data_IF_691021972035
#
_entry.id   IF_691021972035
#
_cell.length_a   1.000
_cell.length_b   1.000
_cell.length_c   1.000
_cell.angle_alpha   90.00
_cell.angle_beta   90.00
_cell.angle_gamma   90.00
#
_symmetry.space_group_name_H-M   'P 1'
#
loop_
_entity.id
_entity.type
_entity.pdbx_description
1 polymer ?
#
# COMPACT_ATOMS: atom_id res chain seq x y z
N UNK A 1 14.35 1.77 22.64
CA UNK A 1 13.82 0.61 22.09
C UNK A 1 13.44 0.92 20.43
N UNK A 2 11.69 1.72 20.88
CA UNK A 2 11.06 2.05 19.84
C UNK A 2 12.09 2.78 18.88
N UNK A 3 12.19 4.36 19.15
CA UNK A 3 12.94 5.16 18.29
C UNK A 3 13.76 4.53 17.63
N UNK A 4 14.94 3.52 18.06
CA UNK A 4 16.23 3.28 17.50
C UNK A 4 15.33 1.76 16.53
N UNK A 5 14.70 1.03 16.54
CA UNK A 5 13.57 0.28 15.38
C UNK A 5 13.32 1.47 14.42
N UNK A 6 12.79 2.21 14.43
CA UNK A 6 12.18 3.17 13.87
C UNK A 6 13.27 3.85 12.82
N UNK A 7 14.24 4.13 13.39
CA UNK A 7 15.42 4.46 12.47
C UNK A 7 15.65 3.78 11.66
N UNK A 8 16.15 2.39 12.10
CA UNK A 8 16.74 1.18 11.48
C UNK A 8 15.79 0.97 10.31
N UNK A 9 14.36 0.93 10.63
CA UNK A 9 13.56 0.56 9.44
C UNK A 9 13.49 1.25 8.00
N UNK A 10 13.57 2.78 8.63
CA UNK A 10 13.75 4.16 7.94
C UNK A 10 14.69 4.20 7.07
N UNK A 11 16.04 3.49 7.88
CA UNK A 11 17.69 4.36 7.08
C UNK A 11 17.65 2.77 6.74
N UNK A 12 17.76 1.47 6.68
CA UNK A 12 18.42 0.24 6.18
C UNK A 12 16.94 -0.37 5.88
N UNK A 13 15.61 -0.75 6.46
CA UNK A 13 15.03 -1.52 5.79
C UNK A 13 14.11 -1.13 4.45
N UNK A 14 13.74 0.20 4.23
CA UNK A 14 13.12 0.83 3.15
C UNK A 14 13.95 0.81 1.81
N UNK A 15 15.02 1.17 2.24
CA UNK A 15 16.17 1.42 0.82
C UNK A 15 16.07 0.30 0.91
N UNK A 16 16.50 -0.68 1.29
CA UNK A 16 16.59 -2.22 0.82
C UNK A 16 15.53 -2.97 -0.33
N UNK A 17 14.57 -2.63 0.24
CA UNK A 17 13.39 -3.19 -0.48
C UNK A 17 13.11 -2.30 -1.34
N UNK A 18 13.65 -1.02 -1.69
CA UNK A 18 13.86 -0.47 -3.22
C UNK A 18 14.70 -0.69 -3.79
N UNK A 19 15.49 -1.04 -3.39
CA UNK A 19 16.74 -1.67 -4.54
C UNK A 19 16.07 -3.02 -4.62
N UNK A 20 15.60 -3.92 -4.32
CA UNK A 20 15.30 -5.16 -4.35
C UNK A 20 13.91 -4.78 -5.87
N UNK A 21 13.64 -4.17 -5.38
CA UNK A 21 12.11 -3.56 -6.53
C UNK A 21 12.41 -2.86 -7.42
N UNK A 22 13.19 -2.39 -7.71
CA UNK A 22 14.33 -1.76 -8.45
C UNK A 22 14.42 -2.94 -9.80
N UNK A 23 15.54 -3.82 -9.04
CA UNK A 23 15.92 -4.94 -9.60
C UNK A 23 14.72 -5.77 -9.96
N UNK A 24 13.65 -5.88 -9.55
CA UNK A 24 12.15 -6.66 -10.31
C UNK A 24 11.65 -5.74 -10.91
N UNK A 25 12.06 -4.60 -11.14
CA UNK A 25 11.43 -3.71 -12.15
C UNK A 25 9.76 -3.37 -12.21
N UNK A 26 9.39 -3.28 -10.63
CA UNK A 26 8.12 -2.94 -10.10
C UNK A 26 7.84 -1.90 -9.69
N UNK A 27 6.76 -1.65 -10.29
CA UNK A 27 6.29 0.02 -9.43
C UNK A 27 6.53 0.49 -8.32
N UNK A 28 6.63 1.45 -7.87
CA UNK A 28 6.55 1.75 -6.10
C UNK A 28 5.41 1.49 -5.46
N UNK A 29 4.55 1.80 -5.92
CA UNK A 29 3.25 1.57 -5.78
C UNK A 29 3.14 -0.38 -5.38
N UNK A 30 3.37 -0.68 -6.00
CA UNK A 30 3.14 -2.69 -6.22
C UNK A 30 4.05 -2.77 -5.10
N UNK A 31 5.74 -2.05 -5.07
CA UNK A 31 6.43 -1.87 -3.63
C UNK A 31 6.16 -2.00 -2.26
N UNK A 32 5.51 -0.66 -1.85
CA UNK A 32 4.83 -0.61 -1.19
C UNK A 32 3.62 -1.36 -0.55
N UNK A 33 2.49 -1.85 -1.60
CA UNK A 33 1.77 -2.75 -1.21
C UNK A 33 1.71 -4.28 -1.01
N UNK A 34 3.13 -4.74 -1.45
CA UNK A 34 3.73 -6.06 -1.35
C UNK A 34 4.34 -6.53 -0.39
N UNK A 35 5.68 -5.87 -0.79
CA UNK A 35 6.99 -5.96 0.21
C UNK A 35 6.94 -5.42 1.20
N UNK A 36 6.54 -3.75 1.25
CA UNK A 36 7.03 -2.89 3.37
C UNK A 36 5.58 -3.56 3.54
N UNK A 37 4.22 -4.18 2.95
CA UNK A 37 3.16 -4.70 4.14
C UNK A 37 3.54 -6.14 4.57
N UNK A 38 4.19 -6.61 3.61
CA UNK A 38 4.28 -8.23 3.92
C UNK A 38 5.58 -8.08 4.97
N UNK A 39 6.57 -7.12 4.83
CA UNK A 39 8.06 -7.54 5.59
C UNK A 39 7.31 -7.14 6.96
N UNK A 40 6.45 -5.96 7.35
CA UNK A 40 6.07 -5.24 8.46
C UNK A 40 5.10 -6.27 9.42
N UNK A 41 4.62 -7.27 8.37
CA UNK A 41 3.47 -8.30 9.05
C UNK A 41 4.16 -9.39 9.23
N UNK A 42 5.02 -9.56 8.82
CA UNK A 42 6.24 -10.82 8.40
C UNK A 42 6.54 -11.49 10.44
N UNK A 43 7.27 -10.25 11.38
CA UNK A 43 7.47 -10.87 12.94
C UNK A 43 6.06 -11.23 13.49
N UNK A 44 5.07 -10.88 13.12
CA UNK A 44 3.56 -11.00 13.82
C UNK A 44 3.21 -12.05 13.01
N UNK A 45 3.43 -13.03 11.93
CA UNK A 45 2.97 -14.28 11.37
C UNK A 45 3.90 -15.38 12.07
N UNK A 46 5.38 -15.23 11.87
CA UNK A 46 6.25 -16.08 12.74
C UNK A 46 6.02 -16.05 14.19
N UNK A 47 5.75 -15.15 15.36
CA UNK A 47 5.10 -14.95 16.51
C UNK A 47 3.53 -15.74 16.81
N UNK A 48 2.76 -15.33 15.43
CA UNK A 48 1.86 -16.03 15.86
C UNK A 48 1.84 -18.09 15.56
N UNK A 49 2.86 -18.23 14.37
CA UNK A 49 2.65 -19.51 14.17
C UNK A 49 3.12 -20.41 15.30
N UNK A 50 4.58 -19.38 15.68
CA UNK A 50 5.01 -19.67 16.93
C UNK A 50 4.38 -19.68 18.33
N UNK A 51 3.22 -18.99 18.40
CA UNK A 51 2.50 -19.24 18.96
C UNK A 51 0.95 -20.55 19.22
N UNK A 52 0.79 -20.80 18.08
CA UNK A 52 0.07 -21.76 18.00
C UNK A 52 0.44 -23.21 18.12
N UNK A 53 1.87 -23.30 17.76
CA UNK A 53 2.40 -24.46 18.21
C UNK A 53 2.68 -24.71 19.68
N UNK A 54 2.97 -23.86 20.99
CA UNK A 54 3.64 -23.65 22.19
C UNK A 54 2.07 -23.79 23.05
N UNK A 55 0.97 -22.95 22.42
CA UNK A 55 -0.41 -23.08 23.29
C UNK A 55 -1.74 -23.86 22.74
N UNK A 56 -1.98 -25.34 23.29
CA UNK A 56 -2.57 -26.10 22.71
C UNK A 56 -4.07 -25.93 22.76
N UNK A 57 -4.69 -24.58 22.37
CA UNK A 57 -5.60 -24.11 22.23
C UNK A 57 -6.24 -22.99 21.28
N UNK A 58 -7.29 -22.90 21.10
CA UNK A 58 -8.37 -22.05 20.04
C UNK A 58 -8.42 -20.71 20.52
N UNK A 59 -7.17 -19.74 21.65
CA UNK A 59 -7.18 -18.71 21.86
C UNK A 59 -6.03 -18.12 21.43
N UNK A 60 -5.32 -19.21 20.39
CA UNK A 60 -4.20 -18.62 19.30
C UNK A 60 -4.99 -17.60 18.10
N UNK A 61 -6.26 -18.32 17.86
CA UNK A 61 -6.34 -17.51 16.14
C UNK A 61 -7.37 -16.76 16.50
N UNK A 62 -8.12 -16.45 17.69
CA UNK A 62 -8.36 -14.97 18.26
C UNK A 62 -7.80 -13.74 18.38
N UNK A 63 -6.61 -13.97 18.69
CA UNK A 63 -5.51 -12.90 19.19
C UNK A 63 -4.91 -12.98 17.54
N UNK A 64 -4.22 -13.82 16.36
CA UNK A 64 -4.29 -13.67 15.33
C UNK A 64 -5.02 -12.46 14.64
N UNK A 65 -6.33 -12.86 14.21
CA UNK A 65 -7.23 -11.93 13.94
C UNK A 65 -7.61 -10.84 14.25
N UNK A 66 -7.57 -10.67 15.90
CA UNK A 66 -8.13 -9.13 16.47
C UNK A 66 -6.55 -8.35 16.60
N UNK A 67 -5.16 -8.84 15.98
CA UNK A 67 -4.08 -8.15 16.12
C UNK A 67 -4.15 -7.58 14.28
N UNK A 68 -4.58 -8.21 13.26
CA UNK A 68 -4.74 -8.13 11.89
C UNK A 68 -5.62 -6.77 12.23
N UNK A 69 -6.68 -6.92 12.54
CA UNK A 69 -7.56 -5.91 12.79
C UNK A 69 -7.66 -4.44 13.36
N UNK A 70 -6.69 -4.66 14.93
CA UNK A 70 -6.22 -3.57 15.23
C UNK A 70 -4.97 -3.05 14.23
N UNK A 71 -4.47 -3.20 14.05
CA UNK A 71 -3.13 -3.08 12.94
C UNK A 71 -4.16 -2.12 11.92
N UNK A 72 -4.86 -2.31 11.53
CA UNK A 72 -5.46 -2.20 9.53
C UNK A 72 -5.71 -0.56 10.72
N UNK A 73 -6.98 -1.28 11.90
CA UNK A 73 -7.33 0.14 12.48
C UNK A 73 -6.51 1.12 12.63
N UNK A 74 -5.78 1.16 13.62
CA UNK A 74 -4.95 1.83 14.49
C UNK A 74 -3.56 2.40 13.16
N UNK A 75 -3.13 1.65 12.60
CA UNK A 75 -2.14 2.51 11.36
C UNK A 75 -2.87 3.25 10.58
N UNK A 76 -4.01 2.94 10.00
CA UNK A 76 -4.53 3.37 9.09
C UNK A 76 -5.12 4.92 9.41
N UNK A 77 -5.75 4.78 10.91
CA UNK A 77 -6.25 5.78 11.97
C UNK A 77 -5.12 7.00 12.22
N UNK A 78 -3.89 6.39 12.57
CA UNK A 78 -2.93 6.88 12.92
C UNK A 78 -2.39 7.89 11.75
N UNK A 79 -2.36 7.36 10.09
CA UNK A 79 -1.62 7.77 9.08
C UNK A 79 -2.34 9.09 8.44
N UNK A 80 -4.09 8.88 8.81
CA UNK A 80 -5.14 9.62 8.74
C UNK A 80 -4.86 10.66 9.39
N UNK A 81 -4.72 10.95 10.54
CA UNK A 81 -4.62 11.93 11.60
C UNK A 81 -3.03 12.14 11.05
N UNK A 82 -2.30 12.14 10.96
CA UNK A 82 -0.78 12.70 10.89
C UNK A 82 -0.28 12.94 9.25
N UNK A 83 -1.16 12.11 8.56
CA UNK A 83 -0.66 12.87 6.75
C UNK A 83 -0.64 14.18 6.72
N UNK A 84 -1.06 15.08 7.61
CA UNK A 84 -0.91 16.57 6.81
C UNK A 84 -1.29 16.70 5.55
N UNK A 85 -1.43 15.73 4.60
CA UNK A 85 -1.60 16.23 3.18
C UNK A 85 -3.21 14.97 2.83
N UNK A 86 -3.44 15.70 1.51
CA UNK A 86 -4.72 14.29 0.97
C UNK A 86 -4.07 13.84 0.32
N UNK A 87 -4.37 12.28 0.87
CA UNK A 87 -3.73 10.93 0.55
C UNK A 87 -4.73 10.46 -0.29
N UNK A 88 -4.22 10.12 -2.36
CA UNK A 88 -5.30 10.10 -3.42
C UNK A 88 -5.21 8.63 -3.13
N UNK A 89 -5.75 7.96 -2.53
CA UNK A 89 -6.10 6.61 -3.04
C UNK A 89 -6.77 6.07 -4.06
N UNK A 90 -6.35 5.24 -4.87
CA UNK A 90 -8.16 4.96 -6.01
C UNK A 90 -8.73 4.31 -5.71
N UNK A 91 -9.96 4.67 -5.26
CA UNK A 91 -11.32 4.04 -4.81
C UNK A 91 -11.52 2.82 -5.26
N UNK A 92 -11.19 2.06 -6.37
CA UNK A 92 -11.18 0.82 -6.82
C UNK A 92 -10.44 -0.58 -6.21
N UNK A 93 -8.79 0.19 -5.67
CA UNK A 93 -7.78 -0.47 -4.75
C UNK A 93 -8.38 -0.79 -3.78
N UNK A 94 -9.16 0.15 -3.12
CA UNK A 94 -9.75 0.05 -1.64
C UNK A 94 -10.59 -1.05 -1.55
N UNK A 95 -11.57 -0.38 -2.45
CA UNK A 95 -12.88 -1.00 -2.58
C UNK A 95 -12.48 -3.08 -2.94
N UNK A 96 -11.76 -3.44 -3.69
CA UNK A 96 -11.15 -4.74 -3.86
C UNK A 96 -10.98 -5.44 -2.82
N UNK A 97 -9.36 -4.67 -2.10
CA UNK A 97 -9.09 -4.97 -0.67
C UNK A 97 -9.92 -5.01 0.38
N UNK A 98 -10.39 -4.14 0.85
CA UNK A 98 -11.67 -4.51 1.74
C UNK A 98 -12.63 -5.62 0.98
N UNK A 99 -13.13 -5.90 -0.16
CA UNK A 99 -14.18 -6.94 -0.56
C UNK A 99 -13.62 -8.29 -0.15
N UNK A 100 -12.36 -8.64 -0.32
CA UNK A 100 -11.57 -9.38 -0.03
C UNK A 100 -11.06 -9.71 1.07
N UNK A 101 -10.77 -8.43 2.21
CA UNK A 101 -10.54 -8.64 3.18
C UNK A 101 -12.01 -9.26 4.04
N UNK A 102 -13.19 -8.89 3.90
CA UNK A 102 -14.80 -9.14 4.57
C UNK A 102 -14.21 -10.66 4.23
N UNK A 103 -14.44 -11.06 3.20
CA UNK A 103 -14.18 -12.11 2.30
C UNK A 103 -13.96 -13.28 3.82
N UNK A 104 -12.63 -13.12 3.61
CA UNK A 104 -11.55 -14.05 4.45
C UNK A 104 -11.45 -14.02 5.83
N UNK A 105 -12.48 -12.77 6.49
CA UNK A 105 -13.08 -12.67 7.67
C UNK A 105 -13.78 -13.92 8.06
N UNK A 106 -15.23 -13.75 6.99
CA UNK A 106 -16.36 -14.47 6.89
C UNK A 106 -15.92 -16.23 7.02
N UNK A 107 -14.85 -16.09 5.86
CA UNK A 107 -14.52 -17.56 5.28
C UNK A 107 -14.05 -18.45 6.68
N UNK A 108 -13.09 -17.14 7.63
CA UNK A 108 -12.45 -17.57 9.03
C UNK A 108 -13.80 -17.90 9.82
N UNK A 109 -14.90 -16.93 9.62
CA UNK A 109 -15.62 -17.77 11.12
C UNK A 109 -16.44 -18.96 10.51
N UNK A 110 -16.80 -19.62 9.39
CA UNK A 110 -17.39 -20.21 9.04
C UNK A 110 -16.67 -21.53 9.35
N UNK A 111 -15.59 -21.66 8.92
CA UNK A 111 -14.51 -22.87 9.55
C UNK A 111 -14.23 -22.76 10.76
N UNK A 112 -14.45 -22.35 11.87
CA UNK A 112 -14.09 -21.93 13.30
C UNK A 112 -15.38 -22.25 14.17
N UNK A 113 -16.75 -21.84 13.17
CA UNK A 113 -17.64 -22.60 13.58
C UNK A 113 -18.04 -23.61 14.32
N UNK A 114 -17.36 -25.04 13.66
CA UNK A 114 -17.27 -26.26 13.84
C UNK A 114 -16.35 -26.72 15.03
N UNK A 115 -15.68 -25.70 15.43
CA UNK A 115 -14.57 -25.94 16.35
C UNK A 115 -13.37 -26.77 16.36
N UNK A 116 -13.87 -27.49 15.08
CA UNK A 116 -12.54 -28.52 14.30
C UNK A 116 -11.74 -28.29 13.24
N UNK A 117 -10.27 -27.35 12.87
CA UNK A 117 -10.31 -27.09 11.88
C UNK A 117 -9.43 -28.57 10.89
N UNK A 118 -9.69 -28.77 9.91
CA UNK A 118 -9.18 -29.94 8.98
C UNK A 118 -8.22 -28.93 8.43
N UNK A 119 -7.33 -30.53 7.90
CA UNK A 119 -6.03 -29.21 7.09
C UNK A 119 -6.60 -29.10 5.76
N UNK A 120 -7.97 -29.33 5.27
CA UNK A 120 -8.24 -28.75 3.86
C UNK A 120 -8.71 -27.70 3.71
N UNK A 121 -9.69 -27.07 5.48
CA UNK A 121 -9.70 -25.90 5.62
C UNK A 121 -8.90 -24.65 5.66
N UNK A 122 -7.59 -25.12 6.55
CA UNK A 122 -6.34 -24.34 5.98
C UNK A 122 -5.83 -24.29 4.75
N UNK A 123 -6.10 -25.40 3.97
CA UNK A 123 -5.27 -25.16 2.52
C UNK A 123 -6.28 -24.56 1.58
N UNK A 124 -7.12 -24.20 1.47
CA UNK A 124 -8.80 -22.96 1.12
C UNK A 124 -8.64 -22.09 1.47
N UNK A 125 -8.02 -21.43 2.69
CA UNK A 125 -7.62 -20.09 3.26
C UNK A 125 -6.12 -19.77 2.82
N UNK A 126 -5.48 -20.55 2.11
CA UNK A 126 -4.26 -20.46 1.75
C UNK A 126 -4.53 -20.10 0.30
N UNK A 127 -5.09 -21.16 -0.48
CA UNK A 127 -5.45 -20.97 -1.90
C UNK A 127 -5.80 -19.74 -1.82
N UNK A 128 -7.14 -19.22 -1.42
CA UNK A 128 -7.85 -18.19 -1.10
C UNK A 128 -6.96 -16.92 -1.05
N UNK A 129 -5.92 -16.73 -0.36
CA UNK A 129 -4.79 -15.58 -0.19
C UNK A 129 -3.68 -15.86 -1.26
N UNK A 130 -3.43 -16.80 -2.03
CA UNK A 130 -2.68 -17.03 -2.79
C UNK A 130 -3.49 -16.46 -4.49
N UNK A 131 -4.87 -16.77 -4.83
CA UNK A 131 -5.84 -16.28 -5.32
C UNK A 131 -5.97 -14.58 -5.55
N UNK A 132 -5.66 -13.94 -4.04
CA UNK A 132 -5.69 -12.23 -4.00
C UNK A 132 -4.48 -11.80 -4.23
N UNK A 133 -3.59 -12.44 -4.31
CA UNK A 133 -2.32 -12.09 -4.84
C UNK A 133 -2.09 -12.66 -5.97
N UNK A 134 -2.95 -13.16 -6.82
CA UNK A 134 -2.80 -13.44 -8.19
C UNK A 134 -4.13 -12.47 -8.59
N UNK A 135 -5.07 -11.92 -8.09
CA UNK A 135 -5.48 -10.94 -8.56
C UNK A 135 -4.76 -9.77 -8.63
N UNK A 136 -4.01 -9.48 -7.72
CA UNK A 136 -3.30 -8.12 -7.05
C UNK A 136 -2.61 -7.72 -8.46
N UNK A 137 -2.08 -8.75 -8.70
CA UNK A 137 -1.18 -8.72 -9.79
C UNK A 137 -1.66 -8.68 -11.29
N UNK A 138 -2.27 -9.16 -11.23
CA UNK A 138 -2.61 -9.09 -12.95
C UNK A 138 -3.71 -7.74 -13.21
N UNK A 139 -4.34 -7.33 -11.89
CA UNK A 139 -5.57 -5.86 -11.31
C UNK A 139 -4.35 -5.19 -11.82
N UNK A 140 -3.04 -4.48 -11.52
CA UNK A 140 -2.15 -3.71 -11.77
C UNK A 140 -2.09 -4.14 -13.24
N UNK A 141 -2.02 -4.58 -14.08
CA UNK A 141 -2.12 -4.66 -15.52
C UNK A 141 -3.03 -4.06 -16.16
N UNK A 142 -4.25 -4.10 -15.58
CA UNK A 142 -5.36 -3.13 -15.88
C UNK A 142 -5.43 -1.79 -15.68
N UNK A 143 -4.87 -1.21 -14.49
CA UNK A 143 -4.59 0.03 -14.02
C UNK A 143 -3.41 0.72 -15.08
N UNK A 144 -2.88 0.07 -15.35
CA UNK A 144 -1.26 0.63 -16.48
C UNK A 144 -1.86 0.80 -17.65
N UNK A 145 -2.61 0.02 -18.19
CA UNK A 145 -3.37 0.20 -19.55
C UNK A 145 -4.64 0.80 -19.30
N UNK A 146 -5.16 1.14 -18.37
CA UNK A 146 -6.68 1.92 -18.17
C UNK A 146 -5.92 3.67 -17.99
N UNK A 147 -5.14 3.90 -17.38
CA UNK A 147 -4.16 4.93 -17.33
C UNK A 147 -3.14 5.34 -18.98
N UNK A 148 -2.65 4.56 -19.59
CA UNK A 148 -2.91 4.85 -21.09
C UNK A 148 -3.63 5.37 -22.15
N UNK A 149 -5.17 4.25 -21.82
CA UNK A 149 -6.30 4.35 -22.51
C UNK A 149 -6.96 5.94 -22.19
N UNK A 150 -6.95 6.30 -21.45
CA UNK A 150 -7.81 7.34 -20.91
C UNK A 150 -6.99 8.90 -20.85
N UNK A 151 -5.65 8.95 -21.11
CA UNK A 151 -4.78 9.92 -21.85
C UNK A 151 -4.59 9.74 -23.72
N UNK A 152 -5.11 8.52 -24.39
CA UNK A 152 -5.37 8.74 -25.72
C UNK A 152 -7.13 9.00 -25.29
N UNK A 153 -8.15 8.92 -25.10
CA UNK A 153 -9.40 8.71 -24.98
C UNK A 153 -9.54 10.50 -24.79
N UNK A 154 -8.36 11.31 -23.91
CA UNK A 154 -8.39 13.16 -23.80
C UNK A 154 -8.15 13.68 -24.81
N UNK A 155 -7.37 13.24 -25.41
CA UNK A 155 -6.63 14.05 -26.54
C UNK A 155 -7.64 13.86 -27.73
N UNK A 156 -8.95 13.17 -27.85
CA UNK A 156 -9.78 12.45 -28.92
C UNK A 156 -10.86 13.64 -29.25
N UNK A 157 -11.13 15.23 -28.31
CA UNK A 157 -12.04 16.14 -28.89
C UNK A 157 -11.51 17.45 -28.63
N UNK A 158 -10.94 17.78 -29.83
CA UNK A 158 -11.35 19.58 -29.86
C UNK A 158 -10.33 20.06 -31.17
N UNK A 159 -10.82 19.82 -32.25
CA UNK A 159 -10.64 20.36 -33.69
C UNK A 159 -10.64 21.86 -33.26
N UNK A 160 -9.55 22.92 -33.53
CA UNK A 160 -9.52 24.57 -33.40
C UNK A 160 -9.51 25.00 -32.11
N UNK A 161 -8.92 26.26 -32.22
CA UNK A 161 -8.53 27.15 -33.02
C UNK A 161 -7.54 28.01 -32.24
N UNK A 162 -6.17 28.15 -33.05
CA UNK A 162 -5.13 29.69 -33.04
C UNK A 162 -4.42 29.72 -31.55
N UNK A 163 -3.00 29.70 -31.92
CA UNK A 163 -2.10 30.39 -31.11
C UNK A 163 -2.13 30.45 -29.31
N UNK A 164 -0.71 29.88 -29.21
CA UNK A 164 0.24 30.84 -28.16
C UNK A 164 1.16 29.49 -27.90
N UNK A 165 2.29 29.63 -28.71
CA UNK A 165 3.73 29.12 -28.63
C UNK A 165 4.11 29.84 -27.04
N UNK A 166 4.96 29.10 -26.30
CA UNK A 166 5.32 30.11 -25.00
C UNK A 166 5.05 30.31 -23.64
N UNK A 167 5.02 29.05 -22.71
CA UNK A 167 5.49 29.22 -21.79
C UNK A 167 4.60 28.00 -20.55
N UNK A 168 5.64 26.94 -20.91
CA UNK A 168 5.58 26.04 -19.22
C UNK A 168 7.30 25.50 -20.10
N UNK A 169 8.06 26.12 -19.75
CA UNK A 169 9.95 25.74 -19.39
C UNK A 169 10.27 26.29 -17.93
N UNK A 170 9.23 26.32 -17.04
CA UNK A 170 9.57 26.94 -15.60
C UNK A 170 8.72 25.70 -14.89
N UNK A 171 9.27 24.55 -15.26
CA UNK A 171 9.57 23.51 -14.03
C UNK A 171 10.45 22.67 -13.29
N UNK A 172 11.83 22.96 -14.03
CA UNK A 172 12.89 22.61 -13.90
C UNK A 172 14.02 22.91 -12.87
N UNK A 173 13.75 24.18 -11.90
CA UNK A 173 14.81 25.09 -11.73
C UNK A 173 14.18 25.50 -10.23
N UNK A 174 13.53 24.11 -9.43
CA UNK A 174 13.10 24.43 -7.69
C UNK A 174 14.24 23.01 -6.59
N UNK A 175 15.17 22.88 -7.42
CA UNK A 175 16.62 22.43 -6.13
C UNK A 175 17.70 23.09 -6.75
N UNK A 176 17.90 23.92 -6.39
CA UNK A 176 18.98 24.39 -6.04
C UNK A 176 18.88 25.30 -4.33
N UNK A 177 19.75 24.93 -3.57
CA UNK A 177 19.82 25.37 -2.09
C UNK A 177 20.63 26.24 -1.65
N UNK A 178 21.20 27.04 -2.43
CA UNK A 178 21.98 28.40 -2.63
C UNK A 178 22.00 29.29 -3.53
N UNK A 179 20.59 30.46 -3.10
CA UNK A 179 21.26 31.79 -3.28
C UNK A 179 20.23 32.76 -2.14
N UNK A 180 20.89 33.97 -1.72
CA UNK A 180 20.46 34.65 -0.72
C UNK A 180 19.62 35.79 -1.01
N UNK A 181 18.62 36.54 -0.08
CA UNK A 181 18.24 37.65 0.02
C UNK A 181 18.34 39.01 -1.06
N UNK A 182 17.13 38.70 -1.69
CA UNK A 182 17.10 40.09 -2.53
C UNK A 182 15.58 40.17 -3.35
N UNK A 183 14.93 40.12 -2.49
CA UNK A 183 13.31 40.77 -2.94
C UNK A 183 12.79 41.39 -1.84
N UNK A 184 13.79 42.11 -1.18
CA UNK A 184 12.90 43.80 -0.26
C UNK A 184 12.74 44.71 -0.98
N UNK A 185 12.03 45.48 -1.51
CA UNK A 185 11.70 46.50 -2.16
C UNK A 185 11.50 46.84 -3.56
N UNK A 186 10.61 46.88 -4.44
CA UNK A 186 9.64 47.78 -4.82
C UNK A 186 8.19 46.91 -5.68
N UNK A 187 7.36 47.92 -5.25
CA UNK A 187 6.93 48.79 -5.51
C UNK A 187 5.54 49.12 -5.05
N UNK A 188 5.37 50.02 -4.27
CA UNK A 188 3.70 50.41 -3.73
C UNK A 188 3.24 52.07 -4.65
N UNK A 189 3.31 52.13 -5.53
CA UNK A 189 2.43 52.72 -5.97
C UNK A 189 2.23 52.95 -7.56
#
# INVERSE_FOLDING_TARGET
MFYALAIVCDDFFVPSLEKICERLHLSEDVAGATFMAAGSSTPELFASVIGVFITHGDVGVGTIVGSAVFNILCIIGVCGVFAGQVVRLTWWSLFRDSMYYILAIIALIIFIYDEVIVWWESLILIIMYLIYILIMKYNMKMQHLFTIKRKNLGNGCTIGSELQDGNVYCDSLCDDPTVPLLWKSKGKQ
#
